data_IF_852871161365
#
_entry.id   IF_852871161365
#
_cell.length_a   1.000
_cell.length_b   1.000
_cell.length_c   1.000
_cell.angle_alpha   90.00
_cell.angle_beta   90.00
_cell.angle_gamma   90.00
#
_symmetry.space_group_name_H-M   'P 1'
#
loop_
_entity.id
_entity.type
_entity.pdbx_description
1 polymer ?
#
# COMPACT_ATOMS: atom_id res chain seq x y z
N UNK A 1 2.90 -33.33 -21.13
CA UNK A 1 4.23 -32.13 -20.40
C UNK A 1 3.81 -31.34 -21.43
N UNK A 2 2.79 -30.07 -21.10
CA UNK A 2 3.29 -28.78 -22.21
C UNK A 2 4.11 -28.67 -21.20
N UNK A 3 5.67 -27.82 -21.75
CA UNK A 3 6.12 -26.94 -21.36
C UNK A 3 5.08 -25.31 -21.54
N UNK A 4 5.19 -24.74 -20.55
CA UNK A 4 4.63 -23.61 -20.41
C UNK A 4 5.54 -22.85 -20.72
N UNK A 5 6.30 -22.29 -21.41
CA UNK A 5 7.16 -21.08 -21.57
C UNK A 5 7.09 -20.04 -20.58
N UNK A 6 7.19 -20.08 -19.27
CA UNK A 6 7.17 -18.83 -18.82
C UNK A 6 8.20 -17.98 -19.44
N UNK A 7 7.66 -16.13 -20.56
CA UNK A 7 8.43 -16.04 -20.87
C UNK A 7 8.66 -14.64 -20.02
N UNK A 8 10.33 -14.85 -19.08
CA UNK A 8 11.01 -13.92 -18.39
C UNK A 8 11.11 -13.25 -19.24
N UNK A 9 10.28 -12.16 -20.52
CA UNK A 9 10.97 -11.01 -20.96
C UNK A 9 11.10 -9.66 -19.77
N UNK A 10 12.10 -9.43 -19.25
CA UNK A 10 11.71 -8.06 -18.50
C UNK A 10 10.47 -7.61 -19.15
N UNK A 11 9.71 -6.54 -18.63
CA UNK A 11 8.75 -6.28 -19.07
C UNK A 11 9.46 -4.68 -19.60
N UNK A 12 9.07 -4.17 -21.04
CA UNK A 12 9.70 -3.18 -21.44
C UNK A 12 10.24 -2.03 -20.39
N UNK A 13 11.12 -2.31 -20.09
CA UNK A 13 12.42 -0.86 -19.11
C UNK A 13 12.45 0.41 -20.01
N UNK A 14 11.63 1.20 -20.07
CA UNK A 14 11.67 2.07 -21.06
C UNK A 14 12.35 3.83 -19.63
N UNK A 15 13.78 4.01 -20.60
CA UNK A 15 14.15 4.77 -20.39
C UNK A 15 13.47 6.16 -20.42
N UNK A 16 12.87 7.20 -19.99
CA UNK A 16 12.87 8.85 -19.95
C UNK A 16 13.47 9.70 -19.26
N UNK A 17 12.85 11.08 -19.79
CA UNK A 17 13.45 12.39 -19.70
C UNK A 17 12.30 13.43 -19.16
N UNK A 18 11.61 12.79 -17.71
CA UNK A 18 10.56 13.53 -17.51
C UNK A 18 10.64 15.36 -17.72
N UNK A 19 9.93 15.83 -17.75
CA UNK A 19 10.04 17.52 -18.33
C UNK A 19 8.65 18.22 -17.56
N UNK A 20 9.01 19.12 -16.19
CA UNK A 20 7.49 19.93 -15.58
C UNK A 20 7.19 20.99 -17.44
N UNK A 21 5.99 21.09 -17.68
CA UNK A 21 5.29 21.79 -18.40
C UNK A 21 4.28 22.88 -17.64
N UNK A 22 4.79 24.39 -17.76
CA UNK A 22 3.71 25.00 -17.18
C UNK A 22 2.28 25.18 -18.16
N UNK A 23 0.77 25.17 -18.09
CA UNK A 23 0.06 25.26 -18.90
C UNK A 23 -0.29 26.70 -19.17
N UNK A 24 0.09 27.03 -20.48
CA UNK A 24 -0.44 28.18 -20.86
C UNK A 24 -1.88 28.97 -20.79
N UNK A 25 -2.22 29.00 -19.28
CA UNK A 25 -3.60 29.52 -19.18
C UNK A 25 -3.75 29.61 -17.69
N UNK A 26 -5.27 30.13 -17.48
CA UNK A 26 -5.57 30.61 -16.16
C UNK A 26 -5.24 29.99 -14.63
N UNK A 27 -5.20 28.85 -14.83
CA UNK A 27 -4.83 28.45 -13.86
C UNK A 27 -3.80 27.57 -13.03
N UNK A 28 -2.84 27.69 -14.34
CA UNK A 28 -1.30 27.47 -14.12
C UNK A 28 -0.95 26.23 -13.69
N UNK A 29 -2.26 25.00 -14.14
CA UNK A 29 -1.63 23.81 -13.67
C UNK A 29 -0.34 23.30 -14.39
N UNK A 30 0.48 23.04 -13.41
CA UNK A 30 1.65 22.10 -13.81
C UNK A 30 1.06 20.84 -14.26
N UNK A 31 2.01 20.35 -15.37
CA UNK A 31 1.67 19.38 -16.02
C UNK A 31 3.21 18.33 -16.36
N UNK A 32 3.26 17.39 -15.63
CA UNK A 32 4.49 16.18 -15.58
C UNK A 32 4.18 15.78 -17.27
N UNK A 33 5.16 16.55 -18.25
CA UNK A 33 5.36 14.86 -19.52
C UNK A 33 6.38 14.05 -19.28
N UNK A 34 5.77 12.76 -19.25
CA UNK A 34 6.84 11.73 -19.07
C UNK A 34 7.48 11.17 -20.18
N UNK A 35 6.55 10.79 -21.22
CA UNK A 35 6.88 11.07 -23.06
C UNK A 35 5.69 10.74 -23.81
N UNK A 36 6.15 10.64 -25.14
CA UNK A 36 4.76 10.47 -26.10
C UNK A 36 4.02 10.06 -25.67
N UNK A 37 2.18 10.51 -25.61
CA UNK A 37 1.31 9.99 -25.17
C UNK A 37 0.90 9.13 -23.56
N UNK A 38 1.98 9.88 -22.73
CA UNK A 38 2.08 9.77 -21.37
C UNK A 38 2.57 11.18 -20.72
N UNK A 39 1.36 12.04 -19.96
CA UNK A 39 1.52 13.30 -19.41
C UNK A 39 0.34 13.33 -18.63
N UNK A 40 0.86 13.93 -16.92
CA UNK A 40 0.36 13.62 -15.84
C UNK A 40 -0.28 15.38 -15.73
N UNK A 41 -1.66 15.24 -15.66
CA UNK A 41 -2.05 16.86 -14.97
C UNK A 41 -1.97 16.54 -13.47
N UNK A 42 -0.72 17.30 -12.84
CA UNK A 42 -0.60 17.29 -11.43
C UNK A 42 -1.44 18.21 -10.49
N UNK A 43 -2.20 17.48 -9.81
CA UNK A 43 -2.83 17.93 -8.88
C UNK A 43 -2.13 18.01 -7.55
N UNK A 44 -2.71 19.13 -6.32
CA UNK A 44 -1.75 18.41 -5.20
C UNK A 44 -3.00 17.47 -4.45
N UNK A 45 -2.09 16.15 -3.71
CA UNK A 45 -2.61 15.75 -2.66
C UNK A 45 -2.76 16.18 -1.09
N UNK A 46 -3.28 15.22 -0.29
CA UNK A 46 -3.36 16.12 0.86
C UNK A 46 -3.73 13.94 1.73
N UNK A 47 -2.89 14.01 2.79
CA UNK A 47 -2.87 12.18 3.00
C UNK A 47 -2.31 12.17 4.12
N UNK A 48 -1.76 12.87 4.84
CA UNK A 48 -0.96 13.12 5.74
C UNK A 48 -1.52 14.02 7.09
N UNK A 49 -1.46 13.74 8.16
CA UNK A 49 -1.44 14.20 9.42
C UNK A 49 -0.43 15.22 9.24
N UNK A 50 -0.65 16.47 9.78
CA UNK A 50 -0.10 18.19 9.89
C UNK A 50 1.29 17.69 10.48
N UNK A 51 1.25 16.65 11.75
CA UNK A 51 1.96 16.12 12.42
C UNK A 51 2.20 14.55 12.16
N UNK A 52 3.02 14.38 11.69
CA UNK A 52 3.33 12.65 11.22
C UNK A 52 4.27 11.87 12.34
N UNK A 53 3.95 10.81 12.83
CA UNK A 53 4.74 10.93 14.24
C UNK A 53 5.09 9.48 13.39
N UNK A 54 6.96 9.23 13.52
CA UNK A 54 7.67 8.62 12.87
C UNK A 54 8.71 7.79 14.05
N UNK A 55 8.28 6.47 14.12
CA UNK A 55 9.01 5.58 15.31
C UNK A 55 10.29 4.67 14.43
N UNK A 56 11.54 5.19 15.48
CA UNK A 56 11.69 3.79 14.56
C UNK A 56 13.22 3.13 16.28
N UNK A 57 13.03 2.02 15.97
CA UNK A 57 14.22 0.99 16.55
C UNK A 57 15.34 0.90 16.98
N UNK A 58 16.21 1.93 17.36
CA UNK A 58 17.29 1.66 17.52
C UNK A 58 17.72 0.99 18.85
N UNK A 59 18.26 -0.49 18.88
CA UNK A 59 19.33 -1.29 19.98
C UNK A 59 17.84 -1.17 20.82
N UNK A 60 16.56 -1.55 20.51
CA UNK A 60 15.81 -1.89 21.89
C UNK A 60 15.28 -0.76 22.62
N UNK A 61 15.33 0.38 21.73
CA UNK A 61 15.20 1.91 22.35
C UNK A 61 13.99 2.70 21.07
N UNK A 62 12.80 2.85 21.51
CA UNK A 62 11.77 3.58 20.49
C UNK A 62 12.02 4.90 20.17
N UNK A 63 12.34 5.71 19.44
CA UNK A 63 12.69 7.19 19.09
C UNK A 63 11.33 7.55 18.28
N UNK A 64 10.67 8.53 19.12
CA UNK A 64 9.94 9.33 17.90
C UNK A 64 10.28 10.68 17.67
N UNK A 65 9.97 10.76 16.09
CA UNK A 65 10.30 11.99 15.52
C UNK A 65 8.98 12.40 14.88
N UNK A 66 8.80 13.60 15.29
CA UNK A 66 7.50 14.29 14.28
C UNK A 66 7.89 15.20 13.72
N UNK A 67 7.78 14.64 12.33
CA UNK A 67 7.78 14.97 11.00
C UNK A 67 6.17 16.09 10.56
N UNK A 68 6.91 17.10 9.84
CA UNK A 68 5.77 17.79 9.14
C UNK A 68 4.96 17.73 7.72
N UNK A 69 4.10 16.97 8.19
CA UNK A 69 2.77 16.28 6.77
C UNK A 69 2.80 17.28 5.72
N UNK A 70 2.39 18.74 5.93
CA UNK A 70 2.51 19.91 5.20
C UNK A 70 3.35 20.18 3.75
N UNK A 71 4.99 20.03 5.21
CA UNK A 71 6.02 20.29 4.06
C UNK A 71 6.43 19.09 3.34
N UNK A 72 6.14 17.90 4.08
CA UNK A 72 6.36 16.66 2.68
C UNK A 72 5.31 16.69 1.63
N UNK A 73 4.28 16.85 1.72
CA UNK A 73 2.66 16.92 0.79
C UNK A 73 3.39 18.26 -0.33
N UNK A 74 4.21 18.99 0.30
CA UNK A 74 5.30 20.11 -1.22
C UNK A 74 5.41 19.52 -2.00
N UNK A 75 5.73 18.25 -2.27
CA UNK A 75 6.34 17.40 -3.30
C UNK A 75 5.37 16.58 -4.31
N UNK A 76 4.35 16.35 -3.59
CA UNK A 76 3.03 15.45 -4.09
C UNK A 76 1.88 15.64 -4.72
N UNK A 77 1.51 15.14 -5.55
CA UNK A 77 0.90 15.05 -6.35
C UNK A 77 0.08 14.18 -7.12
N UNK A 78 -1.46 13.84 -7.55
CA UNK A 78 -1.98 12.91 -8.22
C UNK A 78 -2.60 13.62 -9.25
N UNK A 79 -3.27 12.28 -10.16
CA UNK A 79 -3.91 12.54 -11.37
C UNK A 79 -4.59 11.74 -11.27
N UNK A 80 -6.01 12.13 -10.66
CA UNK A 80 -7.13 11.27 -10.59
C UNK A 80 -7.76 10.36 -12.00
N UNK A 81 -7.84 11.17 -13.23
CA UNK A 81 -8.40 10.14 -14.20
C UNK A 81 -7.62 9.42 -14.64
N UNK A 82 -5.84 9.31 -14.77
CA UNK A 82 -5.00 8.28 -14.55
C UNK A 82 -4.49 7.32 -13.49
N UNK A 83 -5.31 7.34 -12.59
CA UNK A 83 -4.98 6.72 -11.47
C UNK A 83 -3.26 7.01 -11.15
N UNK A 84 -3.27 7.69 -11.12
CA UNK A 84 -1.55 8.43 -10.68
C UNK A 84 -1.22 8.98 -9.70
N UNK A 85 -0.36 8.54 -9.03
CA UNK A 85 -0.12 9.36 -7.63
C UNK A 85 2.02 9.58 -8.13
N UNK A 86 2.21 10.59 -7.43
CA UNK A 86 3.62 10.98 -8.20
C UNK A 86 4.31 11.79 -6.84
N UNK A 87 5.77 11.51 -6.36
CA UNK A 87 6.73 13.02 -5.75
C UNK A 87 7.38 13.31 -7.22
N UNK A 88 7.15 14.46 -7.13
CA UNK A 88 8.04 15.62 -8.11
C UNK A 88 9.27 16.49 -7.43
N UNK A 89 10.70 16.47 -7.05
CA UNK A 89 11.47 16.96 -6.70
C UNK A 89 12.39 17.66 -7.54
N UNK A 90 12.06 18.98 -7.14
CA UNK A 90 13.17 19.84 -8.28
C UNK A 90 14.67 19.90 -8.04
N UNK A 91 15.48 19.25 -8.71
CA UNK A 91 16.77 19.44 -8.69
C UNK A 91 17.98 20.02 -9.56
N UNK A 92 18.83 21.11 -9.47
CA UNK A 92 19.34 21.75 -10.31
C UNK A 92 18.98 21.58 -11.71
N UNK A 93 17.78 22.51 -11.92
CA UNK A 93 17.38 22.25 -13.00
C UNK A 93 16.90 21.60 -14.27
N UNK A 94 16.32 20.23 -12.92
CA UNK A 94 16.23 19.19 -13.63
C UNK A 94 14.37 18.50 -12.63
N UNK A 95 13.90 17.80 -12.76
CA UNK A 95 13.06 16.83 -11.93
C UNK A 95 13.60 15.63 -11.43
N UNK A 96 13.39 15.06 -10.57
CA UNK A 96 13.28 13.60 -9.60
C UNK A 96 11.87 13.21 -10.26
N UNK A 97 11.66 11.83 -9.81
CA UNK A 97 10.09 11.48 -10.23
C UNK A 97 10.19 10.12 -9.47
N UNK A 98 9.05 9.77 -8.64
CA UNK A 98 8.77 8.27 -8.03
C UNK A 98 7.49 8.14 -7.74
N UNK A 99 7.26 7.17 -8.57
CA UNK A 99 5.69 7.03 -7.91
C UNK A 99 4.87 6.07 -8.93
N UNK A 100 3.55 6.35 -9.09
CA UNK A 100 2.66 5.56 -10.07
C UNK A 100 2.03 6.05 -11.03
N UNK A 101 2.69 5.54 -12.41
CA UNK A 101 2.04 6.64 -13.13
C UNK A 101 0.74 6.27 -13.66
N UNK A 102 0.18 5.08 -13.65
CA UNK A 102 -1.44 4.70 -13.71
C UNK A 102 -1.30 3.20 -13.37
N UNK A 103 -2.49 2.41 -13.29
CA UNK A 103 -2.52 1.07 -12.86
C UNK A 103 -1.47 -0.33 -13.60
N UNK A 104 -0.26 0.11 -14.20
CA UNK A 104 0.63 -1.06 -14.61
C UNK A 104 1.76 -0.36 -14.59
N UNK A 105 2.00 0.45 -14.35
CA UNK A 105 3.52 1.57 -14.67
C UNK A 105 3.54 2.47 -13.40
N UNK A 106 4.97 2.23 -13.34
CA UNK A 106 5.62 2.92 -11.98
C UNK A 106 6.77 3.71 -12.80
N UNK A 107 7.07 4.56 -12.00
CA UNK A 107 8.38 5.52 -12.51
C UNK A 107 9.73 5.83 -11.28
N UNK A 108 10.36 5.62 -11.82
CA UNK A 108 11.63 5.89 -10.47
C UNK A 108 12.72 6.37 -10.95
N UNK A 109 13.59 7.21 -10.41
CA UNK A 109 14.97 7.78 -10.86
C UNK A 109 16.41 6.85 -11.11
N UNK A 110 16.69 7.13 -12.22
CA UNK A 110 18.25 6.28 -12.27
C UNK A 110 19.35 7.80 -12.32
N UNK A 111 19.45 8.19 -10.39
CA UNK A 111 20.53 9.30 -10.72
C UNK A 111 22.63 9.04 -11.06
N UNK A 112 22.36 7.77 -11.39
CA UNK A 112 24.15 7.27 -11.93
C UNK A 112 23.74 7.34 -13.67
N UNK A 113 23.01 7.14 -13.85
CA UNK A 113 23.14 7.35 -15.97
C UNK A 113 23.18 7.98 -16.43
N UNK A 114 23.75 8.76 -17.18
CA UNK A 114 23.56 9.98 -17.78
C UNK A 114 22.56 10.19 -18.07
N UNK A 115 22.68 11.80 -17.75
CA UNK A 115 21.54 12.60 -18.02
C UNK A 115 21.26 13.25 -19.60
N UNK A 116 20.43 13.68 -20.29
CA UNK A 116 20.33 13.86 -21.50
C UNK A 116 21.08 15.29 -21.84
N UNK A 117 21.19 15.13 -23.55
CA UNK A 117 22.01 16.50 -23.80
C UNK A 117 21.18 17.66 -23.11
N UNK A 118 20.12 18.19 -22.73
CA UNK A 118 19.46 19.29 -22.03
C UNK A 118 19.78 19.13 -20.43
N UNK A 119 20.56 17.93 -19.93
CA UNK A 119 20.81 17.94 -18.75
C UNK A 119 19.84 17.35 -17.82
N UNK A 120 18.55 17.02 -18.43
CA UNK A 120 17.53 16.02 -17.49
C UNK A 120 18.30 14.93 -17.42
N UNK A 121 17.44 14.78 -16.01
CA UNK A 121 17.77 13.41 -15.16
C UNK A 121 16.73 12.03 -16.24
N UNK A 122 17.83 11.02 -15.85
CA UNK A 122 17.29 9.71 -16.71
C UNK A 122 16.13 8.88 -15.53
N UNK A 123 15.09 8.38 -15.99
CA UNK A 123 14.12 7.53 -14.87
C UNK A 123 13.93 6.47 -15.57
N UNK A 124 13.70 5.42 -15.08
CA UNK A 124 13.15 4.18 -15.48
C UNK A 124 12.11 4.09 -15.07
N UNK A 125 10.70 3.76 -16.57
CA UNK A 125 9.36 2.92 -16.55
C UNK A 125 9.75 2.01 -16.29
N UNK A 126 8.95 1.16 -15.54
CA UNK A 126 8.30 -0.53 -15.47
C UNK A 126 7.31 -0.96 -15.16
N UNK A 127 6.64 -1.71 -16.04
CA UNK A 127 5.69 -2.47 -15.50
C UNK A 127 5.33 -3.26 -14.23
N UNK A 128 4.21 -2.90 -13.44
CA UNK A 128 4.10 -3.93 -12.29
C UNK A 128 2.70 -4.66 -12.26
N UNK A 129 2.79 -6.03 -12.73
CA UNK A 129 1.11 -6.72 -13.04
C UNK A 129 0.12 -5.98 -11.86
N UNK A 130 -1.34 -6.09 -12.17
CA UNK A 130 -1.82 -5.80 -11.20
C UNK A 130 -1.74 -7.01 -10.20
N UNK A 131 -2.07 -7.42 -9.22
CA UNK A 131 -2.75 -8.50 -8.46
C UNK A 131 -4.22 -8.88 -9.07
N UNK A 132 -4.02 -9.92 -9.69
CA UNK A 132 -5.36 -10.46 -10.12
C UNK A 132 -5.78 -11.35 -9.26
N UNK A 133 -6.87 -11.31 -8.76
CA UNK A 133 -7.69 -12.27 -7.58
C UNK A 133 -6.42 -12.65 -6.92
N UNK A 134 -6.69 -11.86 -5.15
CA UNK A 134 -6.11 -13.01 -4.23
C UNK A 134 -6.98 -14.27 -4.01
N UNK A 135 -7.03 -15.75 -4.54
CA UNK A 135 -7.42 -16.61 -4.09
C UNK A 135 -6.74 -16.88 -2.37
N UNK A 136 -7.87 -16.45 -2.05
CA UNK A 136 -7.38 -16.69 0.07
C UNK A 136 -7.68 -17.28 0.40
N UNK A 137 -7.29 -17.88 1.45
CA UNK A 137 -7.73 -19.01 2.51
C UNK A 137 -8.45 -18.06 3.33
N UNK A 138 -9.70 -18.72 3.64
CA UNK A 138 -10.68 -18.01 4.64
C UNK A 138 -10.14 -17.74 6.36
N UNK A 139 -10.00 -16.66 6.12
CA UNK A 139 -10.24 -16.26 7.93
C UNK A 139 -11.51 -15.54 8.47
N UNK A 140 -12.41 -16.25 7.38
CA UNK A 140 -13.99 -15.17 7.28
C UNK A 140 -14.67 -16.01 8.79
N UNK A 141 -13.77 -16.20 10.21
CA UNK A 141 -14.54 -16.11 10.81
C UNK A 141 -15.45 -14.59 11.93
N UNK A 142 -16.16 -14.59 11.15
CA UNK A 142 -17.06 -13.89 11.69
C UNK A 142 -16.99 -14.19 13.79
N UNK A 143 -16.29 -13.12 14.91
CA UNK A 143 -16.42 -14.00 16.04
C UNK A 143 -18.06 -14.72 16.61
N UNK A 144 -17.72 -15.94 17.00
CA UNK A 144 -19.10 -16.45 17.27
C UNK A 144 -19.97 -15.98 18.34
N UNK A 145 -19.80 -15.15 19.37
CA UNK A 145 -20.09 -13.94 19.67
C UNK A 145 -21.21 -13.18 18.93
N UNK A 146 -21.10 -12.67 17.52
CA UNK A 146 -21.59 -11.82 17.20
C UNK A 146 -22.89 -12.41 16.14
N UNK A 147 -22.29 -13.45 16.02
CA UNK A 147 -23.71 -14.58 15.10
C UNK A 147 -24.77 -14.56 16.04
N UNK A 148 -24.83 -14.97 17.40
CA UNK A 148 -25.79 -15.13 18.18
C UNK A 148 -26.70 -13.83 18.22
N UNK A 149 -25.94 -12.84 18.52
CA UNK A 149 -26.87 -11.37 18.65
C UNK A 149 -27.83 -10.77 17.32
N UNK A 150 -28.13 -11.40 16.13
CA UNK A 150 -28.82 -10.82 15.04
C UNK A 150 -30.26 -10.85 15.48
N UNK A 151 -31.13 -11.07 16.63
CA UNK A 151 -32.20 -11.15 17.10
C UNK A 151 -32.29 -10.30 17.72
N UNK A 152 -31.51 -8.95 18.40
CA UNK A 152 -31.32 -7.89 19.54
C UNK A 152 -30.81 -6.29 19.62
N UNK A 153 -30.66 -6.22 17.74
CA UNK A 153 -29.68 -5.16 17.88
C UNK A 153 -31.75 -3.92 17.54
N UNK A 154 -32.38 -3.82 18.31
CA UNK A 154 -33.58 -2.77 18.23
C UNK A 154 -32.45 -1.45 17.37
N UNK A 155 -32.94 -0.80 16.23
CA UNK A 155 -32.29 0.24 15.58
C UNK A 155 -31.83 1.03 16.75
N UNK A 156 -29.92 0.68 16.49
CA UNK A 156 -28.95 2.03 17.11
C UNK A 156 -29.22 2.93 16.24
N UNK A 157 -29.64 3.83 17.19
CA UNK A 157 -30.66 5.29 16.68
C UNK A 157 -29.62 5.36 15.35
N UNK A 158 -30.03 5.92 13.94
CA UNK A 158 -29.22 6.46 12.96
C UNK A 158 -28.42 7.71 13.46
N UNK A 159 -27.78 7.49 14.74
CA UNK A 159 -26.82 8.50 14.69
C UNK A 159 -26.29 8.81 13.22
N UNK A 160 -25.98 10.24 13.34
CA UNK A 160 -25.89 10.70 12.17
C UNK A 160 -24.22 10.33 11.76
N UNK A 161 -24.33 9.28 11.07
CA UNK A 161 -22.78 9.24 10.08
C UNK A 161 -22.52 9.90 9.44
N UNK A 162 -20.81 10.89 9.98
CA UNK A 162 -20.81 11.94 9.02
C UNK A 162 -21.02 11.76 7.47
N UNK A 163 -20.53 12.53 6.50
CA UNK A 163 -20.92 12.67 5.25
C UNK A 163 -19.86 12.01 4.75
N UNK A 164 -18.32 12.60 5.39
CA UNK A 164 -17.34 12.26 5.47
C UNK A 164 -16.84 11.19 6.35
N UNK A 165 -16.27 9.97 6.39
CA UNK A 165 -15.74 9.34 7.72
C UNK A 165 -13.90 9.36 7.49
N UNK A 166 -13.47 9.56 7.98
CA UNK A 166 -12.09 9.40 8.26
C UNK A 166 -11.41 8.83 9.10
N UNK A 167 -10.65 7.68 8.03
CA UNK A 167 -9.63 6.64 9.11
C UNK A 167 -8.27 6.96 9.23
N UNK A 168 -7.83 7.43 10.36
CA UNK A 168 -6.59 7.36 10.99
C UNK A 168 -5.68 6.01 10.97
N UNK A 169 -4.60 6.10 10.36
CA UNK A 169 -3.91 4.99 9.75
C UNK A 169 -2.34 5.50 10.28
N UNK A 170 -2.27 4.32 11.17
CA UNK A 170 -1.16 3.61 11.70
C UNK A 170 -0.18 2.69 10.89
N UNK A 171 0.59 2.82 10.06
CA UNK A 171 1.91 1.89 9.00
C UNK A 171 2.93 1.79 10.05
N UNK A 172 2.86 0.01 10.20
CA UNK A 172 4.15 -0.62 10.50
C UNK A 172 4.89 -1.14 9.29
N UNK A 173 6.09 -1.40 9.29
CA UNK A 173 6.88 -1.58 8.29
C UNK A 173 8.41 -2.59 8.52
N UNK A 174 8.27 -3.89 8.21
CA UNK A 174 9.50 -4.47 8.87
C UNK A 174 10.89 -4.35 8.08
N UNK A 175 11.68 -5.14 8.75
CA UNK A 175 13.19 -5.05 8.07
C UNK A 175 13.12 -4.96 6.63
N UNK A 176 12.60 -6.37 6.32
CA UNK A 176 12.26 -6.50 4.54
C UNK A 176 11.72 -5.15 3.74
N UNK A 177 11.14 -4.41 4.50
CA UNK A 177 9.91 -3.37 3.32
C UNK A 177 11.25 -2.12 3.94
N UNK A 178 11.82 -1.66 5.24
CA UNK A 178 11.98 -0.44 5.53
C UNK A 178 13.72 -0.03 5.29
N UNK A 179 14.40 -1.31 4.88
CA UNK A 179 15.66 -1.17 4.64
C UNK A 179 16.29 -0.62 3.06
N UNK A 180 15.38 -0.64 2.18
CA UNK A 180 15.67 -0.53 1.41
C UNK A 180 15.90 0.68 0.98
N UNK A 181 15.06 2.26 1.99
CA UNK A 181 14.94 3.40 1.84
C UNK A 181 16.15 3.82 2.51
N UNK A 182 16.97 5.05 2.04
CA UNK A 182 17.88 5.63 2.43
C UNK A 182 17.74 6.28 3.75
N UNK A 183 16.38 6.76 3.05
CA UNK A 183 16.10 7.91 4.15
C UNK A 183 14.42 7.87 4.73
N UNK A 184 14.24 8.14 5.92
CA UNK A 184 13.01 8.27 5.96
C UNK A 184 11.89 8.84 5.50
N UNK A 185 12.06 10.18 4.90
CA UNK A 185 11.72 10.69 4.13
C UNK A 185 11.00 10.18 2.73
N UNK A 186 12.05 9.28 2.46
CA UNK A 186 11.59 8.50 0.98
C UNK A 186 10.68 7.23 1.34
N UNK A 187 10.49 6.31 2.45
CA UNK A 187 9.91 5.59 3.01
C UNK A 187 8.41 6.59 3.14
N UNK A 188 8.45 7.68 3.83
CA UNK A 188 7.07 8.53 4.50
C UNK A 188 6.68 9.16 2.68
N UNK A 189 7.22 9.11 1.92
CA UNK A 189 6.98 9.81 0.46
C UNK A 189 6.14 8.12 -0.18
N UNK A 190 6.48 7.38 -0.18
CA UNK A 190 6.72 5.68 -0.61
C UNK A 190 4.74 5.96 0.10
N UNK A 191 4.71 5.21 1.13
CA UNK A 191 3.76 5.37 1.78
C UNK A 191 2.51 5.92 1.86
N UNK A 192 2.76 7.67 1.52
CA UNK A 192 2.08 8.74 1.47
C UNK A 192 1.64 8.45 0.12
N UNK A 193 2.05 8.26 -1.20
CA UNK A 193 1.80 8.22 -2.32
C UNK A 193 0.99 6.84 -2.48
N UNK A 194 1.36 5.61 -1.38
CA UNK A 194 0.62 4.19 -1.78
C UNK A 194 -0.94 5.14 -0.94
N UNK A 195 -1.42 5.99 0.49
CA UNK A 195 -2.55 6.43 0.86
C UNK A 195 -3.17 6.93 0.23
N UNK A 196 -2.77 7.44 -0.79
CA UNK A 196 -3.24 8.74 -1.80
C UNK A 196 -3.92 7.56 -3.03
N UNK A 197 -3.06 6.62 -3.78
CA UNK A 197 -3.53 5.61 -4.41
C UNK A 197 -4.95 4.76 -4.08
N UNK A 198 -4.99 4.58 -2.18
CA UNK A 198 -5.93 4.05 -1.89
C UNK A 198 -7.29 4.72 -1.97
N UNK A 199 -6.93 5.88 -1.47
CA UNK A 199 -7.90 6.58 -1.36
C UNK A 199 -8.78 6.83 -2.55
N UNK A 200 -7.97 6.54 -3.90
CA UNK A 200 -8.93 7.04 -5.36
C UNK A 200 -9.70 6.00 -5.28
N UNK A 201 -9.46 4.59 -4.73
CA UNK A 201 -10.31 3.83 -5.20
C UNK A 201 -11.40 3.42 -4.33
N UNK A 202 -11.47 4.73 -2.90
CA UNK A 202 -12.42 4.46 -1.93
C UNK A 202 -13.23 5.78 -2.38
N UNK A 203 -13.04 6.71 -3.50
CA UNK A 203 -13.47 7.75 -3.90
C UNK A 203 -15.29 7.40 -4.24
N UNK A 204 -15.42 6.29 -4.94
CA UNK A 204 -16.30 5.99 -5.37
C UNK A 204 -17.66 5.66 -4.06
N UNK A 205 -17.15 5.57 -2.72
CA UNK A 205 -18.01 5.19 -1.56
C UNK A 205 -18.60 6.88 -1.18
N UNK A 206 -20.03 6.36 -0.61
CA UNK A 206 -21.27 7.97 -0.67
C UNK A 206 -21.85 7.42 0.67
N UNK A 207 -22.15 8.14 1.71
CA UNK A 207 -22.79 8.23 2.98
C UNK A 207 -21.99 6.72 3.87
N UNK A 208 -20.92 6.77 3.90
CA UNK A 208 -20.11 7.79 3.93
C UNK A 208 -19.17 8.17 3.04
N UNK A 209 -18.26 9.26 2.34
CA UNK A 209 -17.30 8.99 1.75
C UNK A 209 -16.08 8.72 2.41
N UNK A 210 -15.41 7.98 2.65
CA UNK A 210 -14.32 7.54 3.18
C UNK A 210 -13.02 7.61 2.67
N UNK A 211 -12.04 8.02 3.48
CA UNK A 211 -11.26 8.94 3.67
C UNK A 211 -9.73 7.87 4.89
N UNK A 212 -8.51 7.57 3.76
CA UNK A 212 -7.48 7.23 4.71
C UNK A 212 -6.32 8.34 5.36
N UNK A 213 -6.51 8.46 6.35
CA UNK A 213 -5.68 9.70 6.50
C UNK A 213 -4.13 8.90 7.64
N UNK A 214 -2.63 9.18 7.23
CA UNK A 214 -1.93 8.23 7.29
C UNK A 214 -1.04 9.18 8.78
N UNK A 215 -1.14 9.38 9.80
CA UNK A 215 -1.11 9.91 11.30
C UNK A 215 0.24 9.79 11.58
N UNK A 216 0.88 8.55 11.56
CA UNK A 216 2.55 7.39 12.19
C UNK A 216 2.57 6.25 11.16
N UNK A 217 4.08 6.17 11.18
CA UNK A 217 4.85 5.27 11.08
C UNK A 217 5.90 4.87 11.74
N UNK A 218 5.45 3.46 11.90
CA UNK A 218 6.89 2.92 12.61
C UNK A 218 7.68 1.66 12.23
N UNK A 219 8.50 1.66 12.11
CA UNK A 219 10.05 0.61 11.94
C UNK A 219 9.66 -0.71 13.23
N UNK A 220 9.43 -1.32 12.73
CA UNK A 220 9.33 -2.55 13.55
C UNK A 220 9.78 -3.83 13.41
N UNK A 221 11.16 -4.57 14.11
CA UNK A 221 11.80 -5.46 13.83
C UNK A 221 10.84 -6.96 13.64
N UNK A 222 10.95 -7.80 13.32
CA UNK A 222 10.58 -9.14 13.00
C UNK A 222 9.48 -9.50 13.87
N UNK A 223 8.60 -9.01 13.44
CA UNK A 223 6.76 -9.46 13.36
C UNK A 223 6.55 -10.31 12.45
N UNK A 224 7.08 -10.62 11.89
CA UNK A 224 6.91 -11.73 11.14
C UNK A 224 7.56 -12.76 11.31
N UNK A 225 6.66 -13.63 11.37
CA UNK A 225 7.22 -15.59 11.50
C UNK A 225 7.87 -16.09 10.27
N UNK A 226 8.84 -15.96 10.24
CA UNK A 226 9.44 -16.81 8.99
C UNK A 226 9.71 -18.63 9.18
N UNK A 227 9.76 -18.88 7.77
CA UNK A 227 10.45 -20.48 7.45
C UNK A 227 10.81 -20.16 6.23
N UNK A 228 11.56 -21.23 5.73
CA UNK A 228 11.84 -21.38 4.17
C UNK A 228 11.44 -22.41 3.72
N UNK A 229 11.38 -22.37 2.24
CA UNK A 229 10.71 -23.18 0.95
C UNK A 229 11.87 -22.95 -0.01
N UNK A 230 11.42 -23.91 -1.11
CA UNK A 230 11.50 -23.46 -2.11
C UNK A 230 11.03 -22.33 -2.95
N UNK A 231 11.62 -21.85 -3.80
CA UNK A 231 11.15 -20.69 -4.56
C UNK A 231 9.92 -21.22 -5.58
N UNK A 232 8.75 -20.12 -4.95
CA UNK A 232 7.71 -20.62 -6.06
C UNK A 232 7.29 -19.76 -7.80
N UNK A 233 7.67 -20.34 -8.17
CA UNK A 233 8.62 -20.16 -9.67
C UNK A 233 9.67 -20.31 -9.79
N UNK A 234 10.47 -20.50 -9.17
CA UNK A 234 12.03 -21.06 -9.45
C UNK A 234 12.77 -22.11 -8.25
N UNK A 235 12.16 -23.71 -8.31
CA UNK A 235 12.47 -24.40 -7.71
C UNK A 235 13.75 -24.86 -7.48
N UNK A 236 14.33 -24.15 -7.92
CA UNK A 236 16.06 -24.71 -7.50
C UNK A 236 16.91 -23.82 -6.37
N UNK A 237 16.31 -22.84 -5.74
CA UNK A 237 16.60 -22.21 -5.19
C UNK A 237 15.37 -21.61 -3.81
N UNK A 238 16.26 -21.61 -2.66
CA UNK A 238 15.27 -21.91 -1.51
C UNK A 238 14.99 -19.81 -1.25
N UNK A 239 13.67 -19.71 -0.51
CA UNK A 239 13.35 -18.80 -0.05
C UNK A 239 12.90 -18.24 1.61
N UNK A 240 13.06 -17.42 1.87
CA UNK A 240 12.35 -17.05 3.29
C UNK A 240 10.94 -16.68 2.59
N UNK A 241 9.91 -16.82 3.23
CA UNK A 241 8.48 -16.65 3.34
C UNK A 241 7.90 -16.15 4.97
N UNK A 242 7.09 -15.30 4.98
CA UNK A 242 6.23 -14.77 6.12
C UNK A 242 5.15 -15.95 6.39
N UNK A 243 4.90 -16.76 7.00
CA UNK A 243 4.13 -17.58 7.40
C UNK A 243 2.92 -16.51 7.69
N UNK A 244 2.31 -16.36 7.03
CA UNK A 244 0.51 -15.39 6.94
C UNK A 244 -0.11 -15.59 8.51
N UNK A 245 -0.85 -16.87 8.62
CA UNK A 245 -1.59 -16.77 9.47
C UNK A 245 -1.24 -16.65 10.93
N UNK A 246 0.57 -17.00 11.31
CA UNK A 246 1.16 -17.53 12.07
C UNK A 246 1.94 -15.48 12.22
N UNK A 247 1.81 -15.25 11.66
CA UNK A 247 2.52 -13.51 11.46
C UNK A 247 1.47 -12.38 11.66
N UNK A 248 -0.07 -13.20 11.06
CA UNK A 248 -1.20 -12.55 11.63
C UNK A 248 -1.46 -12.41 13.14
N UNK A 249 -1.29 -13.41 13.53
CA UNK A 249 -1.73 -13.83 15.25
C UNK A 249 -1.00 -13.31 16.08
N UNK A 250 0.34 -13.16 15.52
CA UNK A 250 1.35 -12.67 16.20
C UNK A 250 1.25 -11.04 16.10
N UNK A 251 0.98 -10.65 14.87
CA UNK A 251 0.45 -8.71 15.27
C UNK A 251 -0.45 -8.60 16.03
N UNK A 252 -1.49 -9.45 15.92
CA UNK A 252 -2.74 -9.13 16.61
C UNK A 252 -2.28 -9.27 18.24
N UNK A 253 -1.82 -10.39 18.63
CA UNK A 253 -1.59 -10.35 19.84
C UNK A 253 -0.34 -9.12 20.55
N UNK A 254 0.07 -8.74 19.76
CA UNK A 254 1.54 -7.55 19.98
C UNK A 254 0.58 -6.27 19.96
N UNK A 255 0.22 -6.48 18.95
CA UNK A 255 -0.43 -4.69 18.12
C UNK A 255 -1.93 -4.82 17.37
N UNK A 256 -2.54 -6.06 18.12
CA UNK A 256 -4.03 -5.62 17.59
C UNK A 256 -4.35 -4.51 18.28
N UNK A 257 -4.22 -3.97 19.30
CA UNK A 257 -4.62 -2.22 19.70
C UNK A 257 -4.17 -1.55 18.76
N UNK A 258 -4.35 -0.90 17.99
CA UNK A 258 -4.02 0.06 16.84
C UNK A 258 -3.48 1.65 17.73
N UNK A 259 -2.95 2.16 17.72
CA UNK A 259 -2.39 3.43 18.46
C UNK A 259 -3.89 4.42 17.57
N UNK A 260 -3.92 4.41 16.40
CA UNK A 260 -5.13 4.89 15.46
C UNK A 260 -6.28 3.77 15.32
N UNK A 261 -7.46 4.54 14.02
CA UNK A 261 -8.55 3.89 13.79
C UNK A 261 -7.90 2.25 13.56
N UNK A 262 -6.42 1.97 12.58
CA UNK A 262 -6.51 1.26 12.40
C UNK A 262 -4.78 1.10 11.88
N UNK A 263 -4.35 -0.36 12.34
CA UNK A 263 -2.54 -0.33 11.99
C UNK A 263 -2.62 -1.69 10.84
N UNK A 264 -1.79 -0.80 10.05
CA UNK A 264 -1.40 -1.54 8.51
C UNK A 264 -0.14 -2.11 8.61
N UNK A 265 0.14 -3.29 8.62
CA UNK A 265 1.32 -3.99 8.91
C UNK A 265 1.87 -4.15 7.25
N UNK A 266 3.07 -3.92 7.60
CA UNK A 266 3.47 -4.04 6.11
C UNK A 266 5.09 -5.54 6.08
N UNK A 267 4.99 -5.87 5.29
CA UNK A 267 6.22 -6.88 5.18
C UNK A 267 6.69 -6.65 3.91
N UNK A 268 7.99 -7.00 4.11
CA UNK A 268 9.01 -7.06 2.24
C UNK A 268 8.74 -8.46 2.28
N UNK A 269 8.48 -9.52 2.63
CA UNK A 269 8.87 -10.72 2.40
C UNK A 269 7.24 -11.35 1.62
N UNK A 270 7.21 -12.52 1.10
CA UNK A 270 6.30 -12.97 0.49
C UNK A 270 5.30 -13.63 1.96
N UNK A 271 3.97 -13.64 1.93
CA UNK A 271 3.44 -13.85 2.35
C UNK A 271 3.05 -15.32 2.04
N UNK A 272 3.02 -16.06 2.84
CA UNK A 272 2.28 -17.76 2.28
C UNK A 272 1.94 -18.31 3.31
N UNK A 273 0.59 -19.48 3.19
CA UNK A 273 0.88 -20.51 4.20
C UNK A 273 1.52 -21.83 4.10
N UNK A 274 1.87 -22.11 5.39
CA UNK A 274 3.20 -23.14 5.52
C UNK A 274 2.16 -25.05 5.50
N UNK A 275 1.73 -25.01 4.55
CA UNK A 275 1.06 -26.25 4.05
C UNK A 275 2.19 -27.50 3.97
N UNK A 276 1.72 -28.43 3.96
CA UNK A 276 2.71 -29.85 3.88
C UNK A 276 2.84 -30.00 2.15
N UNK A 277 1.72 -29.40 1.64
CA UNK A 277 1.65 -29.54 -0.19
C UNK A 277 2.10 -27.68 -0.36
N UNK A 278 3.74 -27.13 -0.87
CA UNK A 278 3.71 -26.04 -1.00
C UNK A 278 3.64 -25.95 -2.62
N UNK A 279 2.29 -25.50 -2.75
CA UNK A 279 2.08 -24.93 -3.96
C UNK A 279 1.84 -23.65 -4.28
N UNK A 280 2.21 -22.57 -5.67
CA UNK A 280 1.37 -21.50 -5.25
C UNK A 280 0.03 -21.27 -5.41
N UNK A 281 -0.96 -21.97 -5.60
CA UNK A 281 -2.33 -22.14 -5.69
C UNK A 281 -3.07 -22.15 -4.27
N UNK A 282 -1.99 -23.25 -3.37
CA UNK A 282 -2.45 -23.60 -2.27
C UNK A 282 -2.15 -23.00 -1.13
N UNK A 283 -0.90 -21.50 -1.31
CA UNK A 283 -0.10 -21.39 -0.10
C UNK A 283 -0.19 -19.89 -0.36
N UNK A 284 -0.95 -18.93 -1.31
CA UNK A 284 -0.60 -17.65 -2.23
C UNK A 284 -1.54 -16.51 -0.95
N UNK A 285 -0.56 -16.27 -0.09
CA UNK A 285 -1.58 -15.06 0.26
C UNK A 285 -1.10 -13.79 0.01
N UNK A 286 -1.78 -12.36 -0.05
CA UNK A 286 -1.55 -11.48 -0.30
C UNK A 286 -1.52 -10.18 1.14
N UNK A 287 -2.95 -10.27 1.50
CA UNK A 287 -3.01 -9.58 2.55
C UNK A 287 -3.57 -10.57 3.94
N UNK A 288 -3.94 -9.98 5.41
CA UNK A 288 -5.24 -10.30 5.73
C UNK A 288 -5.79 -9.42 6.47
N UNK A 289 -7.01 -9.44 6.80
CA UNK A 289 -7.40 -8.37 7.62
C UNK A 289 -8.88 -9.16 8.88
N UNK A 290 -9.23 -9.00 9.56
CA UNK A 290 -10.71 -9.59 10.20
C UNK A 290 -11.82 -7.99 9.89
N UNK A 291 -12.83 -8.94 9.52
CA UNK A 291 -13.72 -7.77 9.18
C UNK A 291 -14.45 -7.14 10.78
N UNK A 292 -14.32 -5.67 10.29
CA UNK A 292 -14.85 -4.77 11.24
C UNK A 292 -13.71 -4.46 12.11
N UNK A 293 -12.24 -4.64 11.76
CA UNK A 293 -11.24 -4.03 12.23
C UNK A 293 -10.80 -2.73 13.23
N UNK A 294 -11.54 -1.62 12.07
CA UNK A 294 -11.79 -0.69 12.31
C UNK A 294 -12.31 0.04 13.63
N UNK A 295 -13.56 -0.58 13.83
CA UNK A 295 -14.40 -0.12 14.94
C UNK A 295 -13.61 -1.40 16.33
N UNK A 296 -12.71 -2.49 16.14
CA UNK A 296 -12.97 -2.80 17.33
C UNK A 296 -11.38 -3.11 17.80
N UNK A 297 -11.26 -2.71 18.49
CA UNK A 297 -9.77 -2.21 19.67
C UNK A 297 -8.71 -3.18 19.78
N UNK A 298 -9.40 -4.44 19.39
CA UNK A 298 -8.47 -5.63 20.16
C UNK A 298 -8.22 -6.61 18.91
N UNK A 299 -8.57 -5.64 17.37
CA UNK A 299 -8.00 -6.40 16.12
C UNK A 299 -8.18 -5.56 15.38
N UNK A 300 -7.50 -4.36 15.03
CA UNK A 300 -7.18 -3.30 14.90
C UNK A 300 -6.38 -3.15 13.64
N UNK A 301 -6.32 -4.53 12.93
CA UNK A 301 -5.00 -4.72 12.24
C UNK A 301 -5.12 -5.13 10.44
N UNK A 302 -4.81 -4.57 9.88
CA UNK A 302 -4.53 -5.68 8.61
C UNK A 302 -2.84 -5.97 8.09
N UNK A 303 -2.93 -6.68 7.93
CA UNK A 303 -1.32 -7.27 7.35
C UNK A 303 -1.40 -7.65 5.81
N UNK A 304 -0.35 -6.82 4.94
CA UNK A 304 0.07 -7.37 3.42
C UNK A 304 1.34 -6.95 3.05
N UNK A 305 1.83 -7.91 2.22
CA UNK A 305 2.53 -8.17 1.55
C UNK A 305 3.12 -6.56 0.32
N UNK A 306 4.24 -6.47 0.29
CA UNK A 306 4.59 -5.11 -0.52
C UNK A 306 6.49 -5.55 -0.95
N UNK A 307 6.85 -5.40 -1.91
CA UNK A 307 7.71 -5.61 -2.15
C UNK A 307 8.25 -3.90 -2.83
N UNK A 308 9.57 -3.36 -1.88
CA UNK A 308 9.26 -1.98 -1.61
C UNK A 308 9.84 -0.81 -3.11
N UNK A 309 9.61 -0.09 -2.75
CA UNK A 309 9.84 0.92 -4.19
C UNK A 309 8.64 0.03 -5.86
N UNK A 310 8.05 -1.02 -5.15
CA UNK A 310 6.83 -1.57 -6.50
C UNK A 310 5.84 -0.67 -6.63
N UNK A 311 4.96 -0.04 -5.26
CA UNK A 311 3.56 0.43 -4.89
C UNK A 311 2.95 -0.80 -5.25
N UNK A 312 3.22 -2.19 -4.93
CA UNK A 312 2.38 -3.54 -5.40
C UNK A 312 1.30 -3.78 -4.22
N UNK A 313 1.52 -3.16 -3.13
CA UNK A 313 0.39 -2.92 -1.89
C UNK A 313 -0.92 -2.42 -2.62
N UNK A 314 -0.79 -1.41 -3.42
CA UNK A 314 -1.84 -0.35 -4.20
C UNK A 314 -3.03 -1.19 -4.36
N UNK A 315 -2.49 -2.79 -4.95
CA UNK A 315 -4.08 -3.71 -5.47
C UNK A 315 -4.88 -4.27 -4.50
N UNK A 316 -3.83 -4.28 -3.04
CA UNK A 316 -4.35 -5.31 -2.04
C UNK A 316 -4.49 -5.13 -0.86
N UNK A 317 -4.17 -3.83 -0.66
CA UNK A 317 -4.16 -2.94 0.94
C UNK A 317 -5.51 -2.61 0.72
N UNK A 318 -6.18 -1.79 -0.27
CA UNK A 318 -7.62 -1.49 -0.50
C UNK A 318 -8.83 -2.57 -0.15
N UNK A 319 -8.65 -4.03 -0.41
CA UNK A 319 -9.21 -5.01 -0.14
C UNK A 319 -9.40 -5.39 1.55
N UNK A 320 -8.17 -5.34 2.16
CA UNK A 320 -7.76 -5.49 3.76
C UNK A 320 -8.87 -4.75 4.39
N UNK A 321 -8.26 -2.94 4.07
CA UNK A 321 -9.39 -1.93 4.33
C UNK A 321 -10.92 -2.59 4.09
N UNK A 322 -11.48 -3.27 3.01
CA UNK A 322 -12.51 -3.27 2.91
C UNK A 322 -12.78 -3.99 3.99
N UNK A 323 -11.95 -5.28 4.44
CA UNK A 323 -12.74 -6.03 5.20
C UNK A 323 -12.57 -5.61 6.77
N UNK A 324 -11.44 -4.40 7.27
CA UNK A 324 -11.58 -4.13 8.39
C UNK A 324 -12.75 -2.85 8.28
N UNK A 325 -13.00 -2.05 7.29
CA UNK A 325 -14.32 -1.01 7.41
C UNK A 325 -15.72 -2.13 7.74
N UNK A 326 -15.28 -3.63 7.55
CA UNK A 326 -16.55 -4.46 7.59
C UNK A 326 -16.89 -5.11 6.01
N UNK A 327 -16.98 -5.04 5.08
CA UNK A 327 -17.28 -5.90 3.79
C UNK A 327 -16.64 -7.03 3.72
N UNK A 328 -17.46 -7.92 3.91
CA UNK A 328 -17.27 -9.42 3.22
C UNK A 328 -16.69 -9.52 1.61
N UNK A 329 -16.35 -10.51 1.49
CA UNK A 329 -16.32 -11.30 0.33
C UNK A 329 -17.25 -10.91 -0.68
N UNK A 330 -17.43 -10.41 -1.62
CA UNK A 330 -17.96 -10.51 -3.11
C UNK A 330 -18.77 -12.21 -3.29
N UNK A 331 -19.90 -12.22 -3.45
CA UNK A 331 -20.54 -13.77 -3.71
C UNK A 331 -20.47 -15.00 -2.09
N UNK A 332 -19.83 -14.37 -1.28
CA UNK A 332 -20.22 -15.27 0.28
C UNK A 332 -21.01 -14.70 1.20
N UNK A 333 -22.02 -13.60 0.90
CA UNK A 333 -23.44 -13.62 1.63
C UNK A 333 -24.17 -14.75 1.38
N UNK A 334 -24.37 -15.39 2.68
CA UNK A 334 -25.62 -16.37 2.50
C UNK A 334 -27.04 -16.25 1.81
N UNK A 335 -27.12 -17.27 0.85
CA UNK A 335 -28.65 -17.19 0.41
C UNK A 335 -29.48 -17.07 1.95
N UNK A 336 -29.72 -15.61 1.70
CA UNK A 336 -31.34 -15.53 2.72
C UNK A 336 -32.41 -15.70 1.89
N UNK A 337 -32.91 -16.82 1.69
CA UNK A 337 -34.19 -17.13 1.57
C UNK A 337 -35.02 -17.09 2.60
#
# INVERSE_FOLDING_TARGET
IIYVNVTCAPSPEHIVYPKLLEARGINGTKLLHVKDGLTLSLEKLSVLADSLVFTESNDGVAIETIMNGTELEQTLYQDREKMAAVAVKEINDSIQVMGVLNDKLRIAPLPLMARSEEGHLAHRIYEVEPSINPEENDADTLPEQQARTKRRTRAASLEHIPDEFLVEVHVMVDEHHYTVFDRREDLVTYLALTIALVNMRYEDTTRPNIQFLLTSIQQEQGFAITFEEYDIGWPDAKRTYADASPTYNHLLEKYGRSPTDITVAVTGLILADNYEYFTYKEVAVKGQARLGGVCNVNYSTVMVEDAPMSFGMVSVLPHELGHALGAPHDGLTENVE
#
